data_IF_604658798289
#
_entry.id   IF_604658798289
#
_cell.length_a   1.000
_cell.length_b   1.000
_cell.length_c   1.000
_cell.angle_alpha   90.00
_cell.angle_beta   90.00
_cell.angle_gamma   90.00
#
_symmetry.space_group_name_H-M   'P 1'
#
loop_
_entity.id
_entity.type
_entity.pdbx_description
1 polymer ?
#
# COMPACT_ATOMS: atom_id res chain seq x y z
N UNK A 1 -25.91 -6.53 25.94
CA UNK A 1 -24.56 -5.41 25.33
C UNK A 1 -24.01 -5.34 23.74
N UNK A 2 -24.50 -4.85 22.80
CA UNK A 2 -24.64 -4.75 21.73
C UNK A 2 -23.29 -3.81 21.12
N UNK A 3 -22.26 -4.49 20.97
CA UNK A 3 -20.90 -3.87 20.03
C UNK A 3 -21.38 -3.13 19.07
N UNK A 4 -21.90 -2.83 18.49
CA UNK A 4 -22.59 -2.52 16.93
C UNK A 4 -21.97 -0.67 16.86
N UNK A 5 -20.72 -0.75 17.54
CA UNK A 5 -19.84 0.36 16.76
C UNK A 5 -19.41 -0.02 14.94
N UNK A 6 -21.20 0.32 14.90
CA UNK A 6 -20.58 0.87 13.61
C UNK A 6 -19.72 1.70 12.89
N UNK A 7 -18.53 1.19 12.79
CA UNK A 7 -17.83 1.73 11.39
C UNK A 7 -18.99 2.62 10.44
N UNK A 8 -19.74 3.64 10.83
CA UNK A 8 -20.59 3.90 9.87
C UNK A 8 -19.41 4.65 8.87
N UNK A 9 -19.43 4.08 7.63
CA UNK A 9 -18.34 4.20 6.78
C UNK A 9 -18.57 6.04 6.25
N UNK A 10 -17.27 6.57 6.81
CA UNK A 10 -17.35 7.76 6.59
C UNK A 10 -17.59 7.96 5.05
N UNK A 11 -18.89 8.82 4.82
CA UNK A 11 -19.04 8.97 3.34
C UNK A 11 -17.72 9.39 2.92
N UNK A 12 -17.90 8.97 1.13
CA UNK A 12 -16.59 8.97 0.63
C UNK A 12 -16.16 10.47 0.27
N UNK A 13 -16.88 11.58 1.06
CA UNK A 13 -16.43 13.03 1.46
C UNK A 13 -15.30 13.00 1.67
N UNK A 14 -14.42 12.91 0.14
CA UNK A 14 -12.84 14.05 0.66
C UNK A 14 -11.60 13.44 1.01
N UNK A 15 -11.33 12.38 1.15
CA UNK A 15 -10.30 11.81 1.41
C UNK A 15 -9.50 12.67 0.87
N UNK A 16 -8.35 13.53 1.30
CA UNK A 16 -7.77 14.42 1.03
C UNK A 16 -6.33 14.07 1.55
N UNK A 17 -5.14 14.11 0.74
CA UNK A 17 -3.70 14.50 1.58
C UNK A 17 -2.65 15.30 1.17
N UNK A 18 -2.39 16.16 1.62
CA UNK A 18 -1.47 17.20 1.43
C UNK A 18 -0.23 16.82 1.69
N UNK A 19 0.49 16.35 2.73
CA UNK A 19 1.44 15.85 2.89
C UNK A 19 1.93 16.44 4.11
N UNK A 20 1.48 17.24 4.72
CA UNK A 20 1.63 17.77 5.87
C UNK A 20 2.69 17.21 7.07
N UNK A 21 3.09 17.84 7.89
CA UNK A 21 4.12 17.22 8.99
C UNK A 21 2.51 16.57 10.05
N UNK A 22 1.66 17.54 10.59
CA UNK A 22 0.46 16.99 10.69
C UNK A 22 -0.20 15.31 10.53
N UNK A 23 0.14 15.06 9.14
CA UNK A 23 -1.08 14.29 8.39
C UNK A 23 -0.40 13.15 8.87
N UNK A 24 -0.71 11.77 9.31
CA UNK A 24 -0.23 10.27 9.01
C UNK A 24 -0.25 9.92 7.62
N UNK A 25 0.36 9.85 7.16
CA UNK A 25 0.80 8.77 5.98
C UNK A 25 0.30 7.28 6.04
N UNK A 26 0.40 6.79 6.98
CA UNK A 26 -0.04 4.91 7.45
C UNK A 26 -1.44 5.51 7.30
N UNK A 27 -2.46 6.11 8.28
CA UNK A 27 -3.63 6.77 7.80
C UNK A 27 -4.63 7.18 7.09
N UNK A 28 -3.94 7.46 5.80
CA UNK A 28 -3.95 8.09 4.54
C UNK A 28 -3.90 6.92 3.80
N UNK A 29 -3.10 5.79 3.68
CA UNK A 29 -3.22 4.38 2.83
C UNK A 29 -3.94 3.47 3.42
N UNK A 30 -4.04 3.92 4.86
CA UNK A 30 -5.20 2.58 5.21
C UNK A 30 -6.91 3.30 5.04
N UNK A 31 -6.87 4.02 5.01
CA UNK A 31 -8.08 4.88 4.58
C UNK A 31 -8.43 4.31 3.23
N UNK A 32 -7.36 4.62 2.20
CA UNK A 32 -7.64 4.02 0.58
C UNK A 32 -7.75 2.89 0.72
N UNK A 33 -7.33 1.70 1.00
CA UNK A 33 -7.09 0.63 1.42
C UNK A 33 -8.53 0.05 1.78
N UNK A 34 -9.45 0.46 2.79
CA UNK A 34 -10.35 0.29 3.12
C UNK A 34 -11.85 0.59 2.15
N UNK A 35 -11.63 2.48 1.14
CA UNK A 35 -11.99 2.61 0.30
C UNK A 35 -12.23 1.53 -0.80
N UNK A 36 -11.08 1.19 -1.15
CA UNK A 36 -10.78 -0.34 -1.92
C UNK A 36 -11.42 -1.45 -1.84
N UNK A 37 -11.40 -1.90 -0.28
CA UNK A 37 -12.51 -3.18 -0.23
C UNK A 37 -13.78 -2.94 -0.34
N UNK A 38 -13.99 -1.60 0.05
CA UNK A 38 -15.67 -1.38 -0.07
C UNK A 38 -16.05 -1.57 -1.37
N UNK A 39 -15.76 -0.93 -2.21
CA UNK A 39 -15.59 -1.12 -3.87
C UNK A 39 -15.41 -2.70 -4.82
N UNK A 40 -14.98 -3.55 -3.77
CA UNK A 40 -14.28 -5.01 -4.24
C UNK A 40 -13.24 -4.22 -5.18
N UNK A 41 -12.00 -3.78 -5.36
CA UNK A 41 -11.28 -3.33 -5.94
C UNK A 41 -10.05 -3.56 -5.48
N UNK A 42 -9.60 -4.02 -4.22
CA UNK A 42 -8.44 -4.23 -3.48
C UNK A 42 -7.33 -5.18 -4.28
N UNK A 43 -7.77 -5.40 -5.47
CA UNK A 43 -6.68 -6.33 -6.03
C UNK A 43 -6.57 -5.46 -7.31
N UNK A 44 -6.82 -4.40 -7.20
CA UNK A 44 -6.70 -3.88 -9.04
C UNK A 44 -5.81 -2.59 -8.84
N UNK A 45 -4.42 -2.98 -9.20
CA UNK A 45 -3.49 -1.91 -8.43
C UNK A 45 -3.82 -0.47 -9.45
N UNK A 46 -3.84 -0.54 -10.21
CA UNK A 46 -4.41 0.64 -11.13
C UNK A 46 -5.24 1.83 -10.62
N UNK A 47 -6.56 0.92 -10.51
CA UNK A 47 -7.30 1.78 -9.58
C UNK A 47 -7.25 2.28 -8.84
N UNK A 48 -6.14 1.59 -7.71
CA UNK A 48 -5.80 1.76 -6.79
C UNK A 48 -4.77 3.12 -6.33
N UNK A 49 -3.66 3.05 -7.54
CA UNK A 49 -3.07 4.18 -7.83
C UNK A 49 -3.72 5.43 -8.52
N UNK A 50 -4.95 5.95 -9.17
CA UNK A 50 -5.74 6.28 -9.85
C UNK A 50 -6.16 6.78 -8.85
N UNK A 51 -7.13 6.33 -7.56
CA UNK A 51 -7.90 6.59 -6.97
C UNK A 51 -6.77 7.81 -5.92
N UNK A 52 -5.71 6.55 -5.21
CA UNK A 52 -4.54 7.38 -4.46
C UNK A 52 -4.66 8.92 -5.46
N UNK A 53 -3.99 9.11 -6.22
CA UNK A 53 -4.08 10.56 -7.47
C UNK A 53 -5.46 11.65 -7.19
N UNK A 54 -6.42 10.81 -7.14
CA UNK A 54 -7.35 11.48 -6.99
C UNK A 54 -7.89 12.41 -5.31
N UNK A 55 -6.95 12.19 -4.81
CA UNK A 55 -6.87 12.40 -3.24
C UNK A 55 -5.80 12.94 -2.84
N UNK A 56 -4.97 13.43 -3.44
CA UNK A 56 -3.22 13.86 -3.58
C UNK A 56 -4.03 15.70 -3.53
N UNK A 57 -3.67 16.73 -2.95
CA UNK A 57 -3.14 17.97 -2.47
C UNK A 57 -2.03 18.63 -2.61
N UNK A 58 -1.79 19.83 -3.30
CA UNK A 58 -0.67 20.25 -2.48
C UNK A 58 0.89 19.79 -2.60
N UNK A 59 1.69 19.82 -1.76
CA UNK A 59 3.19 18.95 -1.46
C UNK A 59 2.95 17.70 -2.62
N UNK A 60 1.88 16.91 -1.67
CA UNK A 60 2.14 15.93 -1.97
C UNK A 60 1.69 15.22 -3.52
N UNK A 61 1.14 16.35 -4.03
CA UNK A 61 1.03 16.21 -5.35
C UNK A 61 1.80 16.73 -6.61
N UNK A 62 2.36 18.06 -6.17
CA UNK A 62 3.47 18.12 -6.40
C UNK A 62 5.02 16.71 -7.01
N UNK A 63 4.67 16.12 -5.65
CA UNK A 63 5.68 15.38 -5.22
C UNK A 63 5.48 14.18 -6.31
N UNK A 64 3.84 13.53 -6.42
CA UNK A 64 3.80 12.55 -7.42
C UNK A 64 3.67 13.09 -8.93
N UNK A 65 3.87 14.26 -9.28
CA UNK A 65 4.09 14.59 -10.72
C UNK A 65 5.59 14.97 -11.29
N UNK A 66 6.24 15.30 -10.06
CA UNK A 66 7.63 14.81 -9.78
C UNK A 66 8.06 13.78 -10.55
N UNK A 67 7.65 12.25 -10.28
CA UNK A 67 7.97 11.15 -10.13
C UNK A 67 7.35 11.09 -11.91
N UNK A 68 6.81 12.24 -12.79
CA UNK A 68 6.78 11.71 -14.13
C UNK A 68 5.75 10.23 -14.39
N UNK A 69 5.72 10.09 -15.66
CA UNK A 69 4.88 9.12 -16.65
C UNK A 69 4.97 7.99 -15.95
N UNK A 70 6.07 7.59 -15.09
CA UNK A 70 5.88 6.46 -14.27
C UNK A 70 5.79 5.98 -13.13
N UNK A 71 5.32 7.27 -12.45
CA UNK A 71 4.42 6.74 -11.42
C UNK A 71 2.97 6.05 -11.70
N UNK A 72 2.15 6.75 -12.99
CA UNK A 72 1.11 6.15 -13.28
C UNK A 72 1.24 4.60 -13.44
N UNK A 73 2.00 3.92 -13.83
CA UNK A 73 2.94 2.71 -14.23
C UNK A 73 3.28 1.36 -13.27
N UNK A 74 3.03 2.35 -11.62
CA UNK A 74 3.35 1.55 -10.84
C UNK A 74 2.79 0.95 -9.86
N UNK A 75 2.82 -0.30 -9.33
CA UNK A 75 2.05 -0.99 -9.02
C UNK A 75 1.68 -0.32 -7.44
N UNK A 76 0.54 -0.58 -6.93
CA UNK A 76 0.26 -0.48 -5.67
C UNK A 76 1.69 -0.27 -4.20
N UNK A 77 2.00 -1.42 -4.29
CA UNK A 77 2.81 -1.73 -3.18
C UNK A 77 4.40 -0.78 -3.26
N UNK A 78 4.63 -0.86 -4.43
CA UNK A 78 5.83 0.42 -4.87
C UNK A 78 5.09 1.68 -4.42
N UNK A 79 4.08 2.21 -4.71
CA UNK A 79 3.26 3.16 -4.50
C UNK A 79 3.51 3.39 -3.20
N UNK A 80 2.64 2.93 -1.89
CA UNK A 80 3.17 2.69 -0.82
C UNK A 80 4.47 2.84 -0.34
N UNK A 81 5.37 2.25 -0.95
CA UNK A 81 6.60 2.37 -0.59
C UNK A 81 7.38 3.77 -0.40
N UNK A 82 6.77 4.05 -1.61
CA UNK A 82 7.46 5.45 -2.13
C UNK A 82 6.91 7.03 -1.09
N UNK A 83 5.73 6.75 -0.62
CA UNK A 83 4.85 7.49 0.14
C UNK A 83 5.60 7.42 1.44
N UNK A 84 5.99 6.45 1.82
CA UNK A 84 6.25 5.83 3.42
C UNK A 84 7.82 6.60 3.47
N UNK A 85 8.32 6.24 2.01
CA UNK A 85 9.63 7.17 2.27
C UNK A 85 9.82 8.55 2.36
N UNK A 86 9.05 8.88 1.60
CA UNK A 86 8.69 10.64 1.16
C UNK A 86 8.35 11.25 2.62
N UNK A 87 7.12 10.67 2.97
CA UNK A 87 6.59 11.52 4.25
C UNK A 87 6.13 10.98 5.52
N UNK A 88 6.68 9.15 5.85
CA UNK A 88 7.12 9.18 7.39
C UNK A 88 8.72 9.11 7.61
N UNK A 89 9.23 9.84 6.78
CA UNK A 89 10.89 10.15 7.40
C UNK A 89 10.82 11.68 7.22
N UNK A 90 10.93 12.42 7.99
CA UNK A 90 11.64 13.19 8.92
C UNK A 90 11.18 14.06 9.47
N UNK A 91 11.21 14.13 10.79
CA UNK A 91 11.06 15.37 11.54
C UNK A 91 12.06 16.02 11.23
N UNK A 92 11.19 17.05 10.26
CA UNK A 92 12.05 18.54 9.83
C UNK A 92 12.80 19.26 10.60
N UNK A 93 14.41 19.04 11.08
CA UNK A 93 14.81 20.18 11.56
C UNK A 93 14.64 21.62 11.00
N UNK A 94 13.92 22.17 11.93
CA UNK A 94 13.47 23.27 11.86
C UNK A 94 13.36 23.65 10.34
N UNK A 95 12.63 24.12 9.60
CA UNK A 95 13.17 24.79 8.28
C UNK A 95 13.80 26.21 8.99
N UNK A 96 15.24 26.24 9.12
CA UNK A 96 15.46 27.73 9.43
C UNK A 96 15.02 28.67 8.55
N UNK A 97 14.32 29.26 8.54
CA UNK A 97 13.86 30.17 7.77
C UNK A 97 14.65 31.22 8.45
N UNK A 98 15.02 31.37 7.45
CA UNK A 98 16.73 32.33 7.71
C UNK A 98 15.61 34.02 7.89
N UNK A 99 14.92 33.95 8.81
CA UNK A 99 14.38 35.46 9.12
C UNK A 99 15.77 36.16 9.06
N UNK A 100 15.37 37.12 7.73
CA UNK A 100 16.57 38.13 7.21
C UNK A 100 16.16 39.02 9.10
N UNK A 101 17.30 39.13 9.19
CA UNK A 101 17.40 40.11 10.84
C UNK A 101 17.16 41.02 10.91
N UNK A 102 15.23 41.83 10.86
CA UNK A 102 14.36 42.50 11.23
C UNK A 102 15.12 42.88 13.00
N UNK A 103 16.39 43.35 13.69
CA UNK A 103 16.29 44.09 14.66
C UNK A 103 15.68 44.28 15.81
N UNK A 104 15.88 43.64 16.87
CA UNK A 104 15.08 43.24 18.17
C UNK A 104 15.02 45.21 18.50
N UNK A 105 13.99 45.32 19.53
CA UNK A 105 13.20 46.00 20.04
C UNK A 105 12.37 45.23 21.43
N UNK A 106 12.64 44.49 22.12
CA UNK A 106 12.69 44.76 23.41
C UNK A 106 11.22 45.69 23.52
N UNK A 107 10.40 45.00 24.46
CA UNK A 107 9.94 45.34 25.47
C UNK A 107 9.63 44.42 26.43
N UNK A 108 9.53 44.12 27.61
CA UNK A 108 9.08 42.71 28.68
C UNK A 108 7.69 42.86 28.86
N UNK A 109 7.04 41.81 29.18
CA UNK A 109 6.14 41.58 30.33
C UNK A 109 5.76 40.43 30.72
N UNK A 110 6.48 39.76 31.86
CA UNK A 110 6.72 39.47 32.99
C UNK A 110 4.99 39.65 33.16
N UNK A 111 4.33 38.53 33.25
CA UNK A 111 3.24 37.86 34.64
C UNK A 111 3.35 36.48 34.60
N UNK A 112 3.60 35.98 35.69
CA UNK A 112 3.78 35.15 36.20
C UNK A 112 2.84 33.70 36.38
N UNK A 113 2.99 32.81 37.30
CA UNK A 113 1.62 31.57 36.66
C UNK A 113 0.69 30.78 37.82
N UNK A 114 0.47 29.86 37.45
CA UNK A 114 -0.89 29.31 38.11
C UNK A 114 -1.21 28.05 37.52
N UNK A 115 -0.63 27.28 38.47
CA UNK A 115 -1.10 25.57 38.58
C UNK A 115 -2.76 25.23 38.55
N UNK A 116 -3.27 24.72 38.24
CA UNK A 116 -3.92 23.67 39.41
C UNK A 116 -4.53 22.60 38.63
N UNK A 117 -4.19 21.23 38.79
CA UNK A 117 -4.56 20.11 39.10
C UNK A 117 -6.00 19.41 38.65
N UNK A 118 -6.34 18.69 37.89
CA UNK A 118 -7.31 17.68 37.73
C UNK A 118 -7.33 16.14 37.43
N UNK A 119 -7.12 15.57 38.37
CA UNK A 119 -6.99 14.20 38.56
C UNK A 119 -8.01 13.87 40.21
N UNK A 120 -9.10 12.99 39.32
CA UNK A 120 -9.60 12.24 40.10
C UNK A 120 -11.75 12.65 39.89
N UNK A 121 -12.18 10.92 39.15
CA UNK A 121 -13.08 10.71 39.94
C UNK A 121 -13.04 9.18 39.19
N UNK A 122 -12.87 8.54 40.09
CA UNK A 122 -12.65 7.03 40.43
C UNK A 122 -14.06 7.03 41.33
N UNK A 123 -14.97 5.95 41.11
CA UNK A 123 -15.79 5.37 42.25
C UNK A 123 -16.59 4.35 40.87
N UNK A 124 -16.71 3.29 41.17
CA UNK A 124 -17.26 2.52 42.21
C UNK A 124 -18.97 2.57 42.19
N UNK A 125 -19.39 1.41 42.11
CA UNK A 125 -19.51 -0.31 42.56
C UNK A 125 -20.80 -0.80 41.52
N UNK A 126 -20.61 -2.21 41.45
CA UNK A 126 -21.09 -2.98 42.52
C UNK A 126 -22.94 -3.23 41.96
N UNK A 127 -22.77 -4.86 42.03
CA UNK A 127 -24.17 -5.48 41.79
C UNK A 127 -25.09 -6.17 40.49
N UNK A 128 -24.54 -7.68 40.68
CA UNK A 128 -25.46 -8.63 40.93
C UNK A 128 -26.46 -8.56 41.02
N UNK A 129 -27.35 -9.66 40.20
CA UNK A 129 -28.49 -10.51 40.88
C UNK A 129 -29.76 -10.32 40.50
N UNK A 130 -30.82 -10.81 39.38
CA UNK A 130 -32.21 -11.60 39.82
C UNK A 130 -32.50 -11.86 38.71
N UNK A 131 -32.30 -13.15 37.85
CA UNK A 131 -33.14 -13.87 38.57
C UNK A 131 -35.19 -14.07 38.28
N UNK A 132 -35.55 -14.63 37.00
CA UNK A 132 -37.12 -15.12 37.42
C UNK A 132 -37.84 -14.00 36.72
N UNK A 133 -38.63 -14.52 36.11
CA UNK A 133 -40.51 -15.22 35.39
C UNK A 133 -41.37 -14.03 35.50
N UNK A 134 -42.04 -13.71 34.40
CA UNK A 134 -43.19 -13.66 34.23
C UNK A 134 -43.39 -14.07 32.72
N UNK A 135 -43.14 -15.29 32.05
CA UNK A 135 -44.90 -15.75 31.67
C UNK A 135 -45.86 -15.07 32.14
N UNK A 136 -46.49 -14.23 30.87
CA UNK A 136 -47.68 -14.07 30.23
C UNK A 136 -48.09 -14.34 29.31
N UNK A 137 -49.03 -15.41 28.64
CA UNK A 137 -49.77 -15.73 27.81
C UNK A 137 -50.79 -14.49 27.92
N UNK A 138 -51.35 -13.80 26.79
CA UNK A 138 -53.17 -14.33 26.60
C UNK A 138 -53.24 -15.36 25.31
N UNK A 139 -53.97 -15.99 25.15
CA UNK A 139 -54.71 -16.26 24.29
C UNK A 139 -55.96 -15.90 24.37
N UNK A 140 -56.93 -15.11 23.57
CA UNK A 140 -58.16 -15.44 23.49
C UNK A 140 -58.33 -14.98 21.99
N UNK A 141 -59.82 -15.32 21.52
CA UNK A 141 -60.77 -14.75 19.99
C UNK A 141 -60.37 -15.01 19.02
N UNK A 142 -60.35 -16.55 18.68
CA UNK A 142 -60.80 -17.28 17.59
C UNK A 142 -61.89 -16.46 16.90
N UNK A 143 -62.27 -16.39 15.56
CA UNK A 143 -63.69 -16.22 14.68
C UNK A 143 -64.30 -15.11 14.07
N UNK A 144 -63.14 -14.74 12.98
CA UNK A 144 -63.73 -14.15 12.02
C UNK A 144 -63.73 -14.90 10.19
N UNK A 145 -64.38 -15.20 9.69
CA UNK A 145 -64.68 -15.50 8.17
C UNK A 145 -63.26 -15.88 7.40
N UNK A 146 -62.75 -17.15 6.63
CA UNK A 146 -63.51 -18.20 6.12
C UNK A 146 -64.18 -17.16 4.98
N UNK A 147 -63.57 -16.47 4.11
CA UNK A 147 -63.81 -16.15 2.87
C UNK A 147 -62.09 -15.61 2.43
N UNK A 148 -61.01 -16.37 2.23
CA UNK A 148 -59.49 -15.91 1.91
C UNK A 148 -59.27 -17.24 1.48
N UNK A 149 -59.10 -18.09 0.81
CA UNK A 149 -58.72 -19.08 0.48
C UNK A 149 -58.96 -19.67 -0.95
N UNK A 150 -58.02 -18.99 -1.98
CA UNK A 150 -57.44 -19.18 -3.67
C UNK A 150 -56.68 -18.03 -3.90
N UNK A 151 -55.80 -17.89 -2.94
CA UNK A 151 -55.06 -17.04 -3.62
C UNK A 151 -53.23 -16.64 -2.85
N UNK A 152 -53.06 -17.69 -2.12
CA UNK A 152 -51.67 -18.50 -1.55
C UNK A 152 -50.96 -19.66 -1.99
N UNK A 153 -51.72 -19.72 -3.40
CA UNK A 153 -50.82 -21.39 -3.99
C UNK A 153 -50.33 -20.79 -4.94
N UNK A 154 -50.04 -19.50 -5.76
CA UNK A 154 -49.56 -18.81 -6.50
C UNK A 154 -47.72 -18.19 -6.03
N UNK A 155 -47.56 -17.34 -4.64
CA UNK A 155 -46.36 -17.73 -4.33
C UNK A 155 -45.74 -18.82 -3.94
N UNK A 156 -45.96 -19.69 -3.73
CA UNK A 156 -45.15 -20.82 -2.85
C UNK A 156 -44.20 -21.32 -4.69
N UNK A 157 -44.93 -21.54 -5.85
CA UNK A 157 -44.08 -21.76 -6.89
C UNK A 157 -42.93 -20.94 -7.54
N UNK A 158 -43.17 -19.42 -7.25
CA UNK A 158 -41.92 -18.53 -7.07
C UNK A 158 -41.16 -18.16 -6.07
N UNK A 159 -41.05 -19.01 -5.13
CA UNK A 159 -40.08 -19.22 -3.85
C UNK A 159 -39.18 -20.44 -4.37
N UNK A 160 -39.80 -21.44 -5.25
CA UNK A 160 -39.02 -22.30 -5.38
C UNK A 160 -38.00 -22.52 -6.74
N UNK A 161 -38.62 -21.70 -7.55
CA UNK A 161 -38.56 -21.37 -8.86
C UNK A 161 -36.70 -20.37 -8.49
N UNK A 162 -37.02 -19.56 -7.64
CA UNK A 162 -35.90 -18.21 -7.36
C UNK A 162 -34.80 -19.40 -6.68
N UNK A 163 -35.03 -20.52 -5.30
CA UNK A 163 -34.37 -21.37 -5.02
C UNK A 163 -33.18 -21.95 -5.99
N UNK A 164 -34.27 -22.35 -7.23
CA UNK A 164 -33.44 -23.14 -8.13
C UNK A 164 -32.35 -22.38 -9.04
N UNK A 165 -32.92 -21.43 -9.14
CA UNK A 165 -31.95 -20.19 -10.36
C UNK A 165 -30.82 -20.03 -9.36
N UNK A 166 -30.78 -19.68 -7.42
CA UNK A 166 -29.62 -19.21 -6.90
C UNK A 166 -29.08 -20.26 -7.19
N UNK A 167 -29.22 -21.75 -6.82
CA UNK A 167 -28.56 -23.45 -7.26
C UNK A 167 -27.56 -23.03 -8.20
N UNK A 168 -28.29 -22.66 -9.46
CA UNK A 168 -27.82 -23.07 -10.51
C UNK A 168 -26.69 -21.91 -10.94
N UNK A 169 -26.97 -20.71 -10.25
CA UNK A 169 -26.06 -19.48 -10.16
C UNK A 169 -24.56 -19.75 -9.27
N UNK A 170 -24.81 -20.60 -8.51
CA UNK A 170 -23.85 -21.12 -7.30
C UNK A 170 -22.71 -21.93 -8.24
N UNK A 171 -23.34 -23.04 -8.91
CA UNK A 171 -22.47 -23.97 -9.40
C UNK A 171 -21.85 -23.52 -10.78
N UNK A 172 -22.43 -22.42 -11.55
CA UNK A 172 -21.85 -21.83 -12.51
C UNK A 172 -20.91 -20.97 -12.39
N UNK A 173 -20.47 -20.10 -10.82
CA UNK A 173 -19.86 -19.82 -10.27
C UNK A 173 -19.03 -20.50 -9.89
N UNK A 174 -18.95 -21.65 -9.33
CA UNK A 174 -17.83 -22.25 -9.22
C UNK A 174 -16.84 -23.44 -9.98
N UNK A 175 -18.19 -23.25 -11.32
CA UNK A 175 -17.09 -24.02 -12.37
C UNK A 175 -16.21 -22.68 -13.15
N UNK A 176 -16.76 -21.85 -12.65
CA UNK A 176 -15.92 -20.51 -13.56
C UNK A 176 -14.56 -20.39 -12.57
N UNK A 177 -14.85 -20.68 -11.24
CA UNK A 177 -13.64 -20.50 -10.62
C UNK A 177 -13.00 -21.74 -11.06
N UNK A 178 -13.46 -22.74 -10.73
CA UNK A 178 -12.67 -23.84 -11.19
C UNK A 178 -11.97 -23.50 -12.73
N UNK A 179 -12.22 -23.67 -13.88
CA UNK A 179 -11.50 -23.00 -14.82
C UNK A 179 -10.21 -22.06 -14.71
N UNK A 180 -10.72 -20.79 -13.81
CA UNK A 180 -10.08 -19.92 -13.67
C UNK A 180 -8.66 -20.52 -13.35
N UNK A 181 -8.49 -21.09 -11.84
CA UNK A 181 -7.29 -21.97 -11.71
C UNK A 181 -7.03 -22.73 -12.08
N UNK A 182 -7.70 -23.91 -13.42
CA UNK A 182 -6.79 -24.51 -14.34
C UNK A 182 -6.07 -23.68 -15.29
N UNK A 183 -6.95 -22.29 -15.39
CA UNK A 183 -6.10 -21.62 -16.71
C UNK A 183 -4.84 -20.62 -15.93
N UNK A 184 -4.73 -20.62 -14.84
CA UNK A 184 -3.52 -20.29 -14.13
C UNK A 184 -2.58 -21.09 -13.93
N UNK A 185 -2.87 -22.15 -13.81
CA UNK A 185 -1.41 -23.75 -13.66
C UNK A 185 -1.15 -23.18 -14.57
N UNK A 186 -1.56 -23.32 -16.27
CA UNK A 186 -1.79 -23.43 -17.50
C UNK A 186 -0.36 -22.25 -17.65
N UNK A 187 -1.18 -20.72 -17.13
CA UNK A 187 -0.06 -19.92 -17.11
C UNK A 187 1.64 -19.86 -16.85
N UNK A 188 1.20 -20.64 -15.26
CA UNK A 188 2.41 -21.16 -14.86
C UNK A 188 3.57 -21.71 -15.28
N UNK A 189 3.22 -22.73 -15.92
CA UNK A 189 3.59 -23.71 -16.61
C UNK A 189 4.31 -22.55 -18.02
N UNK A 190 3.69 -22.30 -18.90
CA UNK A 190 4.45 -21.49 -19.66
C UNK A 190 5.17 -20.51 -19.55
N UNK A 191 5.17 -19.64 -18.20
CA UNK A 191 6.14 -18.67 -17.73
C UNK A 191 7.13 -19.33 -16.85
N UNK A 192 7.63 -20.50 -16.90
CA UNK A 192 8.23 -21.32 -16.22
C UNK A 192 9.60 -21.83 -17.35
N UNK A 193 8.41 -22.27 -18.43
CA UNK A 193 9.45 -22.49 -19.75
C UNK A 193 9.93 -21.50 -20.45
N UNK A 194 9.49 -20.06 -20.22
CA UNK A 194 9.85 -19.07 -20.68
C UNK A 194 11.24 -18.60 -20.08
N UNK A 195 11.25 -19.12 -18.12
CA UNK A 195 12.64 -18.13 -17.61
C UNK A 195 13.88 -19.19 -17.81
N UNK A 196 13.62 -20.51 -18.11
CA UNK A 196 14.54 -21.41 -18.40
C UNK A 196 15.10 -21.33 -19.61
N UNK A 197 14.24 -20.75 -20.84
CA UNK A 197 14.68 -20.22 -21.90
C UNK A 197 15.70 -18.77 -22.09
N UNK A 198 15.08 -18.32 -21.53
CA UNK A 198 15.69 -17.02 -21.21
C UNK A 198 17.35 -16.80 -20.33
N UNK A 199 16.92 -17.84 -19.38
CA UNK A 199 18.42 -18.15 -18.60
C UNK A 199 19.64 -18.61 -19.63
N UNK A 200 19.04 -19.88 -20.49
CA UNK A 200 19.90 -20.41 -21.52
C UNK A 200 20.42 -19.62 -22.66
N UNK A 201 19.54 -18.90 -22.97
CA UNK A 201 20.09 -17.41 -23.56
C UNK A 201 20.88 -16.60 -23.37
N UNK A 202 20.85 -16.34 -21.64
CA UNK A 202 21.64 -15.65 -21.02
C UNK A 202 23.12 -15.98 -20.76
N UNK A 203 23.01 -16.96 -20.80
CA UNK A 203 24.11 -18.26 -20.75
C UNK A 203 25.27 -18.63 -22.03
N UNK A 204 24.21 -18.49 -22.96
CA UNK A 204 24.35 -18.80 -24.44
C UNK A 204 25.47 -17.68 -24.83
N UNK A 205 25.05 -16.33 -24.56
CA UNK A 205 25.48 -14.67 -24.36
C UNK A 205 26.42 -14.51 -24.13
N UNK A 206 26.89 -14.58 -22.95
CA UNK A 206 27.94 -14.99 -21.92
C UNK A 206 28.80 -15.43 -22.27
N UNK A 207 28.94 -16.89 -22.99
CA UNK A 207 29.82 -17.52 -23.43
C UNK A 207 30.52 -17.03 -24.33
N UNK A 208 29.33 -16.49 -25.89
CA UNK A 208 29.93 -15.24 -26.29
C UNK A 208 30.60 -14.66 -26.53
N UNK A 209 30.53 -14.09 -25.63
CA UNK A 209 31.44 -12.39 -25.18
C UNK A 209 32.87 -12.83 -24.35
N UNK A 210 32.94 -14.12 -24.14
CA UNK A 210 34.22 -14.50 -23.71
C UNK A 210 34.67 -14.81 -24.75
N UNK A 211 34.15 -15.13 -25.35
CA UNK A 211 35.29 -15.95 -26.89
C UNK A 211 35.72 -14.81 -27.83
N UNK A 212 34.38 -14.30 -27.84
CA UNK A 212 35.20 -12.68 -28.21
C UNK A 212 35.98 -11.87 -27.69
N UNK A 213 36.17 -11.36 -26.50
CA UNK A 213 37.10 -10.90 -25.78
C UNK A 213 38.42 -11.60 -25.75
N UNK A 214 38.50 -12.90 -25.86
CA UNK A 214 39.92 -13.66 -25.77
C UNK A 214 40.47 -13.63 -27.08
N UNK A 215 39.37 -13.89 -28.45
CA UNK A 215 39.73 -13.23 -29.62
C UNK A 215 40.32 -12.01 -29.86
N UNK A 216 40.08 -10.99 -29.06
CA UNK A 216 40.29 -9.48 -29.11
C UNK A 216 41.67 -9.38 -28.15
N UNK A 217 41.76 -10.23 -27.62
CA UNK A 217 43.03 -10.11 -26.60
C UNK A 217 44.15 -10.90 -27.54
N UNK A 218 43.85 -11.77 -28.12
CA UNK A 218 44.83 -12.38 -29.15
C UNK A 218 45.37 -11.05 -30.66
N UNK A 219 44.60 -10.21 -30.51
CA UNK A 219 44.93 -9.34 -31.92
C UNK A 219 45.45 -8.09 -31.09
N UNK A 220 46.01 -7.81 -29.95
CA UNK A 220 46.48 -6.43 -30.06
C UNK A 220 48.13 -6.91 -29.82
N UNK A 221 48.33 -6.35 -30.90
CA UNK A 221 50.02 -5.88 -30.92
C UNK A 221 50.54 -5.51 -30.06
N UNK A 222 51.54 -5.87 -29.82
CA UNK A 222 52.69 -5.79 -28.59
C UNK A 222 53.08 -4.69 -28.85
N UNK A 223 52.63 -3.21 -28.42
CA UNK A 223 53.65 -2.52 -28.99
C UNK A 223 54.45 -2.22 -27.62
N UNK A 224 55.27 -2.51 -27.73
CA UNK A 224 56.37 -1.88 -26.44
C UNK A 224 56.79 -0.89 -26.47
N UNK A 225 55.90 -0.16 -25.46
CA UNK A 225 55.77 1.06 -24.26
C UNK A 225 56.49 1.25 -23.65
N UNK A 226 58.11 2.30 -24.66
CA UNK A 226 59.12 2.23 -24.52
C UNK A 226 58.63 3.20 -23.05
N UNK A 227 59.32 3.04 -21.51
CA UNK A 227 58.89 3.62 -20.32
C UNK A 227 59.25 4.75 -20.19
N UNK A 228 58.50 6.34 -20.24
CA UNK A 228 59.00 7.48 -20.35
C UNK A 228 59.12 7.91 -18.56
N UNK A 229 60.32 8.16 -18.46
CA UNK A 229 61.06 8.75 -17.05
C UNK A 229 59.84 9.31 -16.39
N UNK A 230 59.37 9.13 -15.36
CA UNK A 230 58.37 9.57 -14.43
C UNK A 230 58.85 10.81 -13.76
N UNK A 231 58.35 12.12 -13.74
CA UNK A 231 58.48 12.77 -12.84
C UNK A 231 58.55 12.50 -11.49
N UNK A 232 59.58 12.74 -10.81
CA UNK A 232 59.24 12.43 -9.46
C UNK A 232 59.34 13.72 -8.09
N UNK A 233 57.64 14.05 -8.33
CA UNK A 233 57.31 14.47 -7.27
C UNK A 233 55.65 14.79 -7.24
N UNK A 234 55.09 14.19 -6.42
CA UNK A 234 53.76 14.71 -6.18
C UNK A 234 52.96 13.64 -5.05
N UNK A 235 53.98 14.33 -3.41
CA UNK A 235 54.04 13.57 -2.46
C UNK A 235 53.64 14.56 -1.38
N UNK A 236 52.24 15.20 -1.40
CA UNK A 236 51.82 15.98 -0.24
C UNK A 236 50.62 16.40 -0.94
N UNK A 237 49.31 16.35 -0.21
CA UNK A 237 48.36 17.20 -0.42
C UNK A 237 47.08 16.54 -0.22
N UNK A 238 46.40 14.90 -0.67
CA UNK A 238 45.39 14.80 -0.86
C UNK A 238 45.27 13.84 0.71
N UNK A 239 45.33 14.15 1.63
CA UNK A 239 44.46 13.54 2.66
C UNK A 239 43.38 13.01 2.76
N UNK A 240 43.15 11.57 2.42
CA UNK A 240 42.31 10.78 3.88
C UNK A 240 40.52 11.76 3.80
N UNK A 241 40.09 11.22 2.58
CA UNK A 241 38.76 11.95 2.61
C UNK A 241 37.82 10.95 1.70
N UNK A 242 37.45 9.91 1.58
CA UNK A 242 36.20 8.62 1.41
C UNK A 242 36.40 8.29 -0.17
N UNK A 243 37.38 7.18 -0.63
CA UNK A 243 36.77 6.10 -1.66
C UNK A 243 36.48 4.81 -1.29
N UNK A 244 35.56 4.71 -0.28
CA UNK A 244 35.22 3.50 -0.23
C UNK A 244 33.51 3.45 0.07
N UNK A 245 32.94 4.76 -1.02
CA UNK A 245 31.33 4.48 -0.79
C UNK A 245 30.93 4.01 -1.95
N UNK A 246 31.92 3.81 -2.87
CA UNK A 246 31.22 3.45 -4.72
C UNK A 246 31.53 1.43 -4.69
N UNK A 247 32.33 1.07 -4.29
CA UNK A 247 32.69 -0.35 -4.20
C UNK A 247 31.49 -1.65 -3.77
N UNK A 248 30.55 -0.95 -3.44
CA UNK A 248 29.33 -1.77 -2.66
C UNK A 248 27.52 -1.72 -3.59
N UNK A 249 28.12 -0.79 -4.09
CA UNK A 249 26.26 -0.67 -4.87
C UNK A 249 26.65 -1.64 -6.30
N UNK A 250 27.00 -2.34 -6.92
CA UNK A 250 27.00 -2.74 -8.08
C UNK A 250 27.03 -4.28 -8.01
N UNK A 251 26.43 -4.56 -6.81
CA UNK A 251 26.86 -6.59 -6.74
C UNK A 251 25.57 -6.70 -5.35
N UNK A 252 24.01 -6.48 -5.96
CA UNK A 252 22.91 -7.26 -5.59
C UNK A 252 21.56 -7.10 -6.84
N UNK A 253 21.79 -7.04 -7.70
CA UNK A 253 20.48 -6.59 -8.56
C UNK A 253 20.48 -8.60 -9.62
N UNK A 254 20.79 -9.57 -8.90
CA UNK A 254 20.52 -10.95 -9.62
C UNK A 254 20.08 -11.98 -8.44
N UNK A 255 19.83 -11.68 -7.62
CA UNK A 255 18.99 -12.73 -6.60
C UNK A 255 17.82 -12.47 -5.66
N UNK A 256 16.27 -12.25 -6.35
CA UNK A 256 15.32 -12.49 -5.48
C UNK A 256 14.24 -12.87 -6.99
N UNK A 257 14.02 -13.56 -7.61
CA UNK A 257 12.56 -14.44 -7.98
C UNK A 257 12.64 -15.74 -8.61
N UNK A 258 12.51 -17.01 -7.40
CA UNK A 258 11.73 -17.59 -7.81
C UNK A 258 10.49 -18.06 -7.03
#
# INVERSE_FOLDING_TARGET
MSISGVLSPAPLEELKFRGGPNEDVSDFLGAIKRSAVQQDRHLDDKWMVSYTESCLRGEAMEWFDEMGPDATNMDWPSLRKAFLLRFRAVPQPPSVVVATAGKPARMSKEMEPGPDTNEAAEAATEATAAARRAKKVPTTAAKKAKAATATDTAAATDAAASAEAASRAATAAATRAAKAAATAEAAAVELKAAVEKATAAATAAATAATETATAAAARRPIVQETPAPLPATINDKFGDVKATWFLKAGIAIISTSF
#
